data_IF_414569796439
#
_entry.id   IF_414569796439
#
_cell.length_a   1.000
_cell.length_b   1.000
_cell.length_c   1.000
_cell.angle_alpha   90.00
_cell.angle_beta   90.00
_cell.angle_gamma   90.00
#
_symmetry.space_group_name_H-M   'P 1'
#
loop_
_entity.id
_entity.type
_entity.pdbx_description
1 polymer ?
#
# COMPACT_ATOMS: atom_id res chain seq x y z
N UNK A 1 5.03 3.91 90.39
CA UNK A 1 6.09 4.39 89.84
C UNK A 1 5.86 3.69 88.45
N UNK A 2 6.36 4.07 87.16
CA UNK A 2 6.39 4.33 86.29
C UNK A 2 7.18 3.31 85.38
N UNK A 3 6.18 2.16 84.31
CA UNK A 3 7.06 1.99 83.29
C UNK A 3 5.82 1.60 82.11
N UNK A 4 5.79 2.69 81.30
CA UNK A 4 5.02 2.15 80.09
C UNK A 4 5.45 1.74 79.07
N UNK A 5 5.01 0.46 78.43
CA UNK A 5 5.45 -0.27 77.42
C UNK A 5 4.40 -0.60 76.65
N UNK A 6 4.73 0.02 75.20
CA UNK A 6 3.52 0.03 74.47
C UNK A 6 3.75 -1.27 73.39
N UNK A 7 2.94 -1.81 73.40
CA UNK A 7 2.37 -3.16 72.06
C UNK A 7 0.99 -2.45 71.49
N UNK A 8 1.09 -1.57 71.00
CA UNK A 8 0.21 -1.47 69.63
C UNK A 8 0.39 -2.65 68.49
N UNK A 9 -0.93 -3.48 68.18
CA UNK A 9 -1.27 -3.85 67.41
C UNK A 9 -1.12 -3.34 66.10
N UNK A 10 -0.47 -3.82 65.05
CA UNK A 10 0.06 -3.60 63.77
C UNK A 10 -0.37 -4.38 62.96
N UNK A 11 -1.80 -4.18 62.06
CA UNK A 11 -2.42 -4.63 61.21
C UNK A 11 -1.61 -4.62 60.12
N UNK A 12 -0.75 -5.80 59.71
CA UNK A 12 0.14 -5.83 57.90
C UNK A 12 -0.89 -5.59 57.25
N UNK A 13 -1.16 -4.58 56.65
CA UNK A 13 -2.52 -4.63 55.28
C UNK A 13 -1.04 -4.04 54.06
N UNK A 14 -0.80 -6.19 53.67
CA UNK A 14 -0.31 -6.49 52.45
C UNK A 14 -1.52 -5.63 51.45
N UNK A 15 -1.30 -4.56 50.45
CA UNK A 15 -1.63 -3.99 49.96
C UNK A 15 -0.61 -4.81 48.46
N UNK A 16 -1.36 -5.62 48.01
CA UNK A 16 -0.82 -6.00 46.39
C UNK A 16 -1.26 -4.85 45.84
N UNK A 17 0.29 -4.15 45.39
CA UNK A 17 0.40 -3.21 44.10
C UNK A 17 -0.01 -4.44 42.90
N UNK A 18 -1.07 -4.48 42.79
CA UNK A 18 -1.28 -4.42 41.09
C UNK A 18 -0.53 -3.07 40.47
N UNK A 19 0.31 -3.22 40.14
CA UNK A 19 1.08 -2.21 39.37
C UNK A 19 0.67 -2.26 38.18
N UNK A 20 -0.86 -1.14 37.84
CA UNK A 20 -1.08 -0.73 36.52
C UNK A 20 0.40 0.15 35.70
N UNK A 21 1.51 -0.33 34.68
CA UNK A 21 1.96 0.12 34.78
C UNK A 21 1.18 1.27 33.28
N UNK A 22 1.32 1.79 32.95
CA UNK A 22 0.62 2.87 32.05
C UNK A 22 1.21 2.42 31.20
N UNK A 23 0.54 2.23 29.76
CA UNK A 23 0.36 1.48 28.57
C UNK A 23 2.19 1.96 27.86
N UNK A 24 2.07 3.29 27.98
CA UNK A 24 3.42 4.22 27.27
C UNK A 24 5.22 3.25 28.05
N UNK A 25 4.53 2.84 29.56
CA UNK A 25 5.73 2.11 29.93
C UNK A 25 6.30 1.12 29.61
N UNK A 26 5.17 -0.20 28.99
CA UNK A 26 5.07 -1.20 28.48
C UNK A 26 5.54 -1.39 27.06
N UNK A 27 5.32 -0.54 26.23
CA UNK A 27 5.80 -0.90 24.66
C UNK A 27 7.19 0.58 24.53
N UNK A 28 7.90 0.97 25.21
CA UNK A 28 9.28 1.54 25.47
C UNK A 28 9.94 0.68 24.68
N UNK A 29 10.30 -0.88 25.41
CA UNK A 29 11.47 -1.24 25.21
C UNK A 29 11.43 -1.86 23.52
N UNK A 30 9.91 -2.02 22.98
CA UNK A 30 9.80 -2.01 21.66
C UNK A 30 10.23 -1.16 20.68
N UNK A 31 9.93 0.21 21.18
CA UNK A 31 10.15 1.20 20.34
C UNK A 31 11.97 2.13 20.45
N UNK A 32 12.49 1.75 21.57
CA UNK A 32 13.77 1.42 21.73
C UNK A 32 15.07 0.61 20.76
N UNK A 33 14.16 -0.63 20.65
CA UNK A 33 14.65 -1.62 19.40
C UNK A 33 14.51 -1.17 18.20
N UNK A 34 13.00 -0.20 17.76
CA UNK A 34 13.23 0.58 16.66
C UNK A 34 14.05 1.87 16.22
N UNK A 35 14.75 2.52 17.37
CA UNK A 35 15.57 3.45 16.94
C UNK A 35 16.62 3.08 16.75
N UNK A 36 16.64 1.81 17.67
CA UNK A 36 18.36 1.32 17.23
C UNK A 36 18.45 0.35 15.85
N UNK A 37 17.10 0.30 14.99
CA UNK A 37 17.35 -0.48 13.72
C UNK A 37 16.84 -2.51 13.95
N UNK A 38 16.48 -2.47 15.47
CA UNK A 38 16.63 -3.81 15.64
C UNK A 38 15.28 -4.48 15.31
N UNK A 39 14.31 -4.18 14.12
CA UNK A 39 13.42 -3.99 13.78
C UNK A 39 11.99 -5.23 14.21
N UNK A 40 13.31 -6.81 13.53
CA UNK A 40 12.92 -7.34 14.03
C UNK A 40 12.69 -8.02 15.85
N UNK A 41 13.93 -7.54 16.29
CA UNK A 41 13.24 -7.44 17.84
C UNK A 41 11.93 -7.16 18.58
N UNK A 42 12.00 -5.51 18.18
CA UNK A 42 10.79 -5.01 17.91
C UNK A 42 9.52 -5.53 17.92
N UNK A 43 9.60 -6.01 16.62
CA UNK A 43 8.04 -6.84 16.10
C UNK A 43 7.55 -8.34 16.94
N UNK A 44 9.34 -9.06 17.42
CA UNK A 44 8.88 -9.81 18.39
C UNK A 44 8.50 -9.45 20.22
N UNK A 45 8.95 -8.54 19.89
CA UNK A 45 8.73 -7.63 21.55
C UNK A 45 6.61 -7.00 21.41
N UNK A 46 6.60 -6.89 20.25
CA UNK A 46 5.18 -6.26 20.25
C UNK A 46 4.20 -7.12 20.35
N UNK A 47 5.10 -8.39 19.47
CA UNK A 47 3.93 -9.48 19.23
C UNK A 47 3.42 -10.48 20.65
N UNK A 48 4.67 -10.45 21.29
CA UNK A 48 4.48 -10.93 22.66
C UNK A 48 3.90 -10.14 24.01
N UNK A 49 3.53 -8.74 23.66
CA UNK A 49 3.03 -8.08 24.60
C UNK A 49 1.19 -8.02 24.05
N UNK A 50 1.34 -7.94 22.95
CA UNK A 50 -0.08 -8.15 22.43
C UNK A 50 -0.65 -9.22 22.66
N UNK A 51 0.05 -9.89 22.54
CA UNK A 51 -0.53 -12.02 22.94
C UNK A 51 -1.06 -11.57 24.46
N UNK A 52 0.05 -11.41 25.21
CA UNK A 52 0.09 -11.12 27.11
C UNK A 52 -1.37 -10.13 27.26
N UNK A 53 -1.99 -9.25 26.25
CA UNK A 53 -2.71 -8.09 27.52
C UNK A 53 -3.51 -8.00 24.96
N UNK A 54 -4.58 -9.04 25.25
CA UNK A 54 -5.40 -9.26 23.78
C UNK A 54 -6.90 -7.97 24.07
N UNK A 55 -6.73 -7.62 25.15
CA UNK A 55 -7.91 -6.29 25.10
C UNK A 55 -7.18 -5.18 25.22
N UNK A 56 -6.09 -4.57 24.39
CA UNK A 56 -5.16 -3.52 24.39
C UNK A 56 -5.39 -3.63 22.59
N UNK A 57 -6.32 -3.00 22.11
CA UNK A 57 -6.32 -2.98 20.60
C UNK A 57 -5.29 -2.28 20.45
N UNK A 58 -4.72 -1.02 20.63
CA UNK A 58 -4.33 0.26 20.83
C UNK A 58 -2.45 -0.34 20.19
N UNK A 59 -2.23 -2.13 20.81
CA UNK A 59 -1.20 -2.40 20.68
C UNK A 59 -0.84 -3.26 19.38
N UNK A 60 -1.91 -3.07 18.19
CA UNK A 60 -1.81 -3.51 17.33
C UNK A 60 -1.14 -2.96 15.98
N UNK A 61 -1.20 -1.44 16.78
CA UNK A 61 -0.89 -0.57 15.45
C UNK A 61 0.91 -0.61 15.51
N UNK A 62 0.98 -0.80 16.81
CA UNK A 62 2.93 -1.37 17.05
C UNK A 62 3.19 -2.32 16.34
N UNK A 63 2.77 -3.42 16.58
CA UNK A 63 2.79 -4.60 15.98
C UNK A 63 2.56 -4.30 13.84
N UNK A 64 2.16 -3.78 14.22
CA UNK A 64 1.81 -3.61 12.25
C UNK A 64 3.21 -2.44 11.71
N UNK A 65 2.78 -1.50 12.78
CA UNK A 65 3.93 -0.73 12.28
C UNK A 65 5.24 -1.59 12.59
N UNK A 66 5.87 -2.24 13.59
CA UNK A 66 7.04 -2.94 13.74
C UNK A 66 6.87 -4.24 12.49
N UNK A 67 6.17 -4.84 12.04
CA UNK A 67 6.12 -5.94 11.32
C UNK A 67 6.03 -5.60 10.47
N UNK A 68 6.14 -4.00 8.97
CA UNK A 68 6.14 -3.61 8.18
C UNK A 68 7.60 -2.67 8.06
N UNK A 69 8.11 -2.63 8.98
CA UNK A 69 9.46 -2.10 9.26
C UNK A 69 10.58 -3.06 9.15
N UNK A 70 10.22 -4.22 10.12
CA UNK A 70 11.07 -5.88 9.98
C UNK A 70 11.02 -6.04 8.55
N UNK A 71 9.99 -6.53 7.88
CA UNK A 71 9.61 -7.18 6.87
C UNK A 71 10.81 -5.92 5.45
N UNK A 72 10.47 -4.75 5.32
CA UNK A 72 11.54 -4.16 4.51
C UNK A 72 13.22 -4.39 4.82
N UNK A 73 13.55 -4.23 6.23
CA UNK A 73 14.94 -4.59 6.67
C UNK A 73 15.30 -5.86 5.96
N UNK A 74 14.74 -7.15 6.20
CA UNK A 74 14.50 -8.48 5.68
C UNK A 74 14.44 -8.42 3.96
N UNK A 75 13.54 -7.89 3.22
CA UNK A 75 13.17 -7.55 2.12
C UNK A 75 14.79 -6.76 1.51
N UNK A 76 14.95 -5.58 2.31
CA UNK A 76 16.07 -5.19 1.82
C UNK A 76 17.43 -5.62 1.66
N UNK A 77 17.25 -6.47 2.90
CA UNK A 77 18.98 -7.36 2.96
C UNK A 77 18.94 -8.48 1.86
N UNK A 78 17.82 -9.22 1.68
CA UNK A 78 18.37 -10.08 0.50
C UNK A 78 18.09 -9.31 -0.54
N UNK A 79 17.65 -8.17 -0.97
CA UNK A 79 18.37 -7.99 -2.30
C UNK A 79 19.54 -7.48 -2.31
N UNK A 80 20.26 -6.61 -0.93
CA UNK A 80 21.68 -6.50 -1.36
C UNK A 80 22.68 -7.66 -1.55
N UNK A 81 22.24 -8.32 -0.72
CA UNK A 81 22.65 -10.11 -0.88
C UNK A 81 22.42 -10.66 -2.19
N UNK A 82 21.65 -10.73 -2.57
CA UNK A 82 21.70 -10.67 -4.44
C UNK A 82 22.14 -9.80 -5.34
N UNK A 83 22.13 -8.90 -4.95
CA UNK A 83 22.94 -7.82 -5.93
C UNK A 83 24.56 -8.18 -5.71
N UNK A 84 25.02 -8.71 -4.49
CA UNK A 84 26.52 -9.25 -4.32
C UNK A 84 27.09 -10.14 -5.08
N UNK A 85 25.77 -10.92 -5.03
CA UNK A 85 25.52 -12.71 -5.97
C UNK A 85 25.84 -13.07 -4.62
N UNK A 86 25.57 -13.31 -3.23
CA UNK A 86 25.75 -14.01 -2.07
C UNK A 86 23.91 -14.59 -2.42
N UNK A 87 23.74 -15.65 -2.94
CA UNK A 87 22.52 -16.50 -3.29
C UNK A 87 22.17 -16.88 -1.73
N UNK A 88 22.66 -16.99 -0.52
CA UNK A 88 22.71 -17.79 0.27
C UNK A 88 21.57 -16.74 1.57
N UNK A 89 22.52 -15.14 1.17
CA UNK A 89 21.97 -14.23 2.17
C UNK A 89 21.06 -13.91 1.38
N UNK A 90 20.82 -13.95 0.25
CA UNK A 90 19.79 -13.64 -0.41
C UNK A 90 18.06 -14.65 0.00
N UNK A 91 18.23 -16.43 0.37
CA UNK A 91 17.32 -16.69 0.34
C UNK A 91 17.34 -16.34 2.11
N UNK A 92 18.15 -16.57 3.01
CA UNK A 92 18.14 -16.10 4.33
C UNK A 92 16.69 -14.78 4.68
N UNK A 93 16.87 -13.78 3.65
CA UNK A 93 16.42 -12.73 3.94
C UNK A 93 15.22 -12.94 3.39
N UNK A 94 14.87 -13.67 2.65
CA UNK A 94 13.30 -13.80 1.95
C UNK A 94 13.11 -14.75 2.88
N UNK A 95 13.32 -16.06 3.59
CA UNK A 95 12.89 -16.97 4.83
C UNK A 95 12.62 -15.68 5.62
N UNK A 96 12.73 -14.91 6.10
CA UNK A 96 12.92 -14.32 7.50
C UNK A 96 11.94 -12.98 6.82
N UNK A 97 12.12 -12.89 6.01
CA UNK A 97 10.59 -11.84 5.26
C UNK A 97 9.08 -12.79 5.17
N UNK A 98 9.16 -13.88 4.70
CA UNK A 98 8.19 -14.44 4.84
C UNK A 98 7.94 -15.29 6.00
N UNK A 99 8.49 -15.71 7.22
CA UNK A 99 8.41 -15.52 8.50
C UNK A 99 7.79 -14.51 9.05
N UNK A 100 8.24 -13.43 8.78
CA UNK A 100 7.55 -11.83 9.04
C UNK A 100 6.18 -11.38 8.81
N UNK A 101 6.01 -12.19 7.71
CA UNK A 101 4.68 -11.80 6.85
C UNK A 101 4.65 -12.89 5.37
N UNK A 102 4.23 -13.66 5.89
CA UNK A 102 3.84 -14.76 4.63
C UNK A 102 2.90 -14.33 3.30
N UNK A 103 3.74 -14.99 2.00
CA UNK A 103 3.12 -13.90 1.25
C UNK A 103 3.62 -15.25 0.05
N UNK A 104 2.34 -15.51 -0.95
CA UNK A 104 2.90 -16.31 -1.72
C UNK A 104 3.80 -16.15 -2.51
N UNK A 105 4.20 -15.01 -2.90
CA UNK A 105 5.07 -14.27 -4.27
C UNK A 105 6.30 -15.07 -3.60
N UNK A 106 6.70 -14.65 -2.17
CA UNK A 106 8.15 -14.84 -1.66
C UNK A 106 8.18 -16.44 -1.40
N UNK A 107 7.52 -16.98 -0.93
CA UNK A 107 7.07 -18.63 -1.17
C UNK A 107 7.50 -18.95 -2.53
N UNK A 108 7.16 -18.57 -3.73
CA UNK A 108 7.15 -19.28 -4.41
C UNK A 108 8.74 -18.85 -5.24
N UNK A 109 9.04 -17.54 -4.78
CA UNK A 109 10.75 -17.74 -5.30
C UNK A 109 11.72 -18.57 -4.00
N UNK A 110 11.78 -18.36 -2.79
CA UNK A 110 12.01 -19.50 -2.11
C UNK A 110 12.04 -21.06 -2.73
N UNK A 111 10.86 -21.25 -3.05
CA UNK A 111 10.88 -22.79 -3.66
C UNK A 111 11.68 -22.86 -5.13
N UNK A 112 11.56 -21.65 -6.02
CA UNK A 112 12.55 -21.66 -6.96
C UNK A 112 13.78 -21.45 -7.16
N UNK A 113 14.26 -21.17 -5.97
CA UNK A 113 15.49 -21.33 -5.60
C UNK A 113 15.92 -23.09 -5.13
N UNK A 114 15.38 -23.18 -4.17
CA UNK A 114 15.62 -24.40 -3.30
C UNK A 114 15.62 -25.54 -4.18
N UNK A 115 14.66 -25.26 -5.12
CA UNK A 115 14.08 -26.55 -6.55
C UNK A 115 15.49 -26.50 -7.28
N UNK A 116 15.94 -25.22 -7.71
CA UNK A 116 17.34 -25.38 -8.43
C UNK A 116 18.27 -26.01 -8.18
N UNK A 117 18.64 -25.54 -6.34
CA UNK A 117 19.63 -26.18 -5.87
C UNK A 117 19.65 -28.07 -5.86
N UNK A 118 18.31 -28.31 -5.46
CA UNK A 118 18.30 -30.15 -5.80
C UNK A 118 18.23 -30.77 -6.78
N UNK A 119 18.24 -29.57 -7.96
CA UNK A 119 18.52 -30.19 -9.34
C UNK A 119 20.18 -30.45 -9.55
N UNK A 120 20.86 -29.65 -8.85
CA UNK A 120 22.57 -29.39 -9.29
C UNK A 120 22.72 -28.04 -10.16
N UNK A 121 21.78 -27.01 -10.18
CA UNK A 121 22.33 -25.82 -10.59
C UNK A 121 23.01 -24.94 -10.09
N UNK A 122 24.06 -24.31 -10.44
CA UNK A 122 24.97 -23.63 -9.83
C UNK A 122 24.38 -22.01 -9.55
N UNK A 123 25.25 -21.58 -8.55
CA UNK A 123 24.85 -19.95 -7.86
C UNK A 123 25.06 -19.23 -9.10
N UNK A 124 25.37 -19.49 -10.16
CA UNK A 124 25.18 -18.37 -11.63
C UNK A 124 23.67 -18.84 -12.21
N UNK A 125 23.33 -19.80 -12.62
CA UNK A 125 22.22 -19.97 -13.15
C UNK A 125 20.97 -20.03 -12.47
N UNK A 126 21.06 -20.18 -10.88
CA UNK A 126 19.93 -19.81 -10.37
C UNK A 126 19.85 -18.02 -10.10
N UNK A 127 20.76 -17.65 -10.34
CA UNK A 127 20.49 -16.03 -10.43
C UNK A 127 19.95 -15.23 -11.78
N UNK A 128 20.59 -15.99 -12.65
CA UNK A 128 19.90 -15.96 -13.93
C UNK A 128 18.28 -16.39 -13.75
N UNK A 129 18.27 -17.30 -13.75
CA UNK A 129 16.69 -17.74 -13.46
C UNK A 129 16.16 -16.88 -12.40
N UNK A 130 16.14 -16.67 -11.33
CA UNK A 130 15.47 -15.62 -10.53
C UNK A 130 15.24 -14.50 -11.52
N UNK A 131 16.75 -14.23 -12.22
CA UNK A 131 16.96 -12.90 -12.48
C UNK A 131 15.35 -12.94 -13.87
N UNK A 132 15.41 -14.04 -14.13
CA UNK A 132 14.35 -14.22 -15.56
C UNK A 132 12.83 -14.58 -14.95
N UNK A 133 12.85 -15.22 -13.50
CA UNK A 133 11.37 -15.48 -13.10
C UNK A 133 10.61 -13.59 -12.37
N UNK A 134 11.99 -13.03 -11.63
CA UNK A 134 11.72 -11.57 -11.58
C UNK A 134 11.71 -10.97 -12.42
N UNK A 135 12.36 -10.86 -13.52
CA UNK A 135 11.89 -10.07 -15.03
C UNK A 135 10.56 -10.86 -15.01
N UNK A 136 9.75 -11.90 -15.13
CA UNK A 136 8.52 -12.21 -15.99
C UNK A 136 7.57 -12.34 -14.58
N UNK A 137 8.06 -12.22 -13.54
CA UNK A 137 7.00 -11.99 -12.56
C UNK A 137 6.99 -10.88 -12.11
N UNK A 138 7.95 -9.75 -12.73
CA UNK A 138 8.15 -7.90 -12.60
C UNK A 138 7.02 -7.47 -13.41
N UNK A 139 5.86 -7.54 -13.08
CA UNK A 139 5.17 -6.03 -13.16
C UNK A 139 4.72 -5.67 -14.53
N UNK A 140 3.64 -5.21 -14.64
CA UNK A 140 3.20 -4.74 -15.92
C UNK A 140 3.67 -3.57 -15.79
N UNK A 141 4.01 -2.95 -16.66
CA UNK A 141 3.81 -1.56 -16.88
C UNK A 141 2.77 -0.84 -17.00
N UNK A 142 2.60 0.84 -16.70
CA UNK A 142 2.19 1.41 -16.40
C UNK A 142 0.42 1.52 -17.44
N UNK A 143 0.97 1.45 -18.71
CA UNK A 143 0.11 0.94 -20.00
C UNK A 143 -0.84 -0.16 -19.72
N UNK A 144 0.47 -1.33 -19.69
CA UNK A 144 -0.07 -2.48 -19.55
C UNK A 144 -1.81 -2.72 -18.02
N UNK A 145 -1.37 -2.22 -16.81
CA UNK A 145 -1.81 -2.16 -16.32
C UNK A 145 -3.14 -1.39 -16.46
N UNK A 146 -3.52 0.03 -16.96
CA UNK A 146 -4.27 0.73 -17.66
C UNK A 146 -4.99 0.15 -18.73
N UNK A 147 -4.54 -0.88 -19.59
CA UNK A 147 -5.02 -1.79 -20.44
C UNK A 147 -5.75 -2.67 -20.11
N UNK A 148 -5.65 -3.15 -18.94
CA UNK A 148 -6.51 -4.50 -18.15
C UNK A 148 -7.45 -3.64 -17.36
N UNK A 149 -7.40 -2.51 -17.12
CA UNK A 149 -7.79 -1.77 -15.93
C UNK A 149 -9.48 -1.51 -17.18
N UNK A 150 -9.06 -1.11 -18.24
CA UNK A 150 -9.99 -0.56 -18.97
C UNK A 150 -10.55 -1.45 -20.07
N UNK A 151 -10.26 -2.93 -20.23
CA UNK A 151 -10.92 -4.07 -20.49
C UNK A 151 -11.90 -4.68 -19.58
N UNK A 152 -11.37 -4.48 -18.16
CA UNK A 152 -12.65 -4.47 -16.84
C UNK A 152 -13.48 -3.76 -17.06
N UNK A 153 -13.09 -2.62 -17.18
CA UNK A 153 -14.39 -1.40 -17.26
C UNK A 153 -15.26 -1.81 -18.40
N UNK A 154 -14.58 -1.85 -19.72
CA UNK A 154 -15.57 -2.16 -20.78
C UNK A 154 -16.28 -3.50 -20.80
N UNK A 155 -15.74 -4.63 -20.00
CA UNK A 155 -17.06 -5.89 -19.44
C UNK A 155 -17.95 -5.34 -18.73
N UNK A 156 -17.37 -4.09 -17.63
CA UNK A 156 -18.73 -3.87 -16.49
C UNK A 156 -19.53 -2.99 -17.21
N UNK A 157 -19.05 -2.34 -18.28
CA UNK A 157 -19.70 -1.31 -19.54
C UNK A 157 -20.71 -2.25 -20.05
N UNK A 158 -20.57 -3.62 -20.86
CA UNK A 158 -21.46 -4.80 -21.31
C UNK A 158 -22.34 -4.93 -20.83
N UNK A 159 -22.08 -5.05 -19.16
CA UNK A 159 -22.90 -6.01 -18.36
C UNK A 159 -23.99 -4.99 -17.84
N UNK A 160 -23.89 -3.51 -18.07
CA UNK A 160 -24.51 -2.62 -17.83
C UNK A 160 -24.23 -1.92 -15.91
N UNK A 161 -23.22 -2.25 -15.64
CA UNK A 161 -22.63 -1.72 -14.67
C UNK A 161 -22.01 -0.50 -14.42
N UNK A 162 -21.89 0.17 -15.42
CA UNK A 162 -20.69 1.22 -15.82
C UNK A 162 -21.82 1.98 -16.76
N UNK A 163 -21.71 3.68 -16.51
CA UNK A 163 -22.26 4.27 -17.93
C UNK A 163 -21.60 4.60 -18.95
N UNK A 164 -21.77 5.00 -19.79
CA UNK A 164 -21.03 5.30 -21.23
C UNK A 164 -22.12 6.46 -21.33
N UNK A 165 -21.34 7.84 -22.09
CA UNK A 165 -20.06 8.11 -21.89
C UNK A 165 -19.19 8.25 -20.43
N UNK A 166 -18.07 8.04 -20.42
CA UNK A 166 -17.62 8.45 -18.77
C UNK A 166 -16.50 9.57 -19.42
N UNK A 167 -16.41 9.97 -18.01
CA UNK A 167 -15.12 10.89 -17.71
C UNK A 167 -14.57 10.94 -16.89
N UNK A 168 -13.08 10.83 -17.30
CA UNK A 168 -11.59 10.87 -16.35
C UNK A 168 -11.37 12.11 -15.73
N UNK A 169 -11.34 11.97 -14.71
CA UNK A 169 -10.20 13.38 -13.57
C UNK A 169 -10.60 13.22 -12.37
N UNK A 170 -9.82 14.04 -11.84
CA UNK A 170 -9.26 14.28 -10.05
C UNK A 170 -8.59 13.13 -10.06
N UNK A 171 -7.54 12.72 -11.02
CA UNK A 171 -6.32 11.72 -10.47
C UNK A 171 -5.10 12.38 -9.17
N UNK A 172 -4.74 11.94 -8.06
CA UNK A 172 -4.22 12.97 -7.14
C UNK A 172 -3.06 11.98 -7.35
N UNK A 173 -1.74 12.87 -7.16
CA UNK A 173 -1.05 12.11 -7.06
C UNK A 173 0.09 12.04 -5.43
N UNK A 174 0.44 11.04 -4.63
CA UNK A 174 0.95 11.50 -3.94
C UNK A 174 2.43 10.79 -4.22
N UNK A 175 3.34 11.80 -3.16
CA UNK A 175 5.08 10.86 -3.36
C UNK A 175 5.55 11.66 -4.80
N UNK A 176 5.34 12.48 -5.52
CA UNK A 176 6.17 13.26 -6.33
C UNK A 176 6.34 14.73 -6.70
N UNK A 177 7.63 15.15 -6.53
CA UNK A 177 7.59 16.45 -6.56
C UNK A 177 7.22 17.38 -7.38
N UNK A 178 6.51 16.87 -8.83
CA UNK A 178 5.84 17.63 -10.08
C UNK A 178 4.46 16.86 -9.57
N UNK A 179 3.82 17.31 -9.33
CA UNK A 179 2.55 16.41 -8.79
C UNK A 179 1.18 17.04 -9.90
N UNK A 180 1.62 18.04 -10.47
CA UNK A 180 0.12 18.36 -11.73
C UNK A 180 0.87 17.67 -12.97
N UNK A 181 1.81 17.82 -13.63
CA UNK A 181 2.26 16.92 -14.80
C UNK A 181 2.34 15.44 -14.97
N UNK A 182 2.14 14.62 -13.80
CA UNK A 182 2.28 13.38 -13.30
C UNK A 182 0.88 13.39 -13.35
N UNK A 183 0.22 13.45 -12.48
CA UNK A 183 -1.29 13.57 -12.49
C UNK A 183 -2.37 13.62 -13.79
N UNK A 184 -1.74 14.47 -14.92
CA UNK A 184 -2.46 15.00 -16.02
C UNK A 184 -1.82 14.16 -17.16
N UNK A 185 -0.79 13.26 -17.17
CA UNK A 185 0.21 12.09 -17.70
C UNK A 185 -0.94 10.22 -17.48
N UNK A 186 -1.60 9.99 -16.49
CA UNK A 186 -1.97 9.30 -15.59
C UNK A 186 -3.64 9.18 -16.45
N UNK A 187 -4.04 10.44 -16.00
CA UNK A 187 -5.57 10.41 -16.89
C UNK A 187 -5.73 10.64 -18.23
N UNK A 188 -4.62 10.86 -19.05
CA UNK A 188 -4.47 10.80 -20.55
C UNK A 188 -4.30 9.08 -20.97
N UNK A 189 -3.35 8.58 -20.18
CA UNK A 189 -2.69 7.54 -20.48
C UNK A 189 -3.91 6.24 -19.91
N UNK A 190 -5.02 6.42 -19.20
CA UNK A 190 -6.34 6.06 -18.86
C UNK A 190 -7.00 6.39 -19.85
N UNK A 191 -7.30 7.59 -20.18
CA UNK A 191 -8.40 7.90 -21.48
C UNK A 191 -8.07 7.04 -22.41
N UNK A 192 -6.80 7.09 -22.36
CA UNK A 192 -6.32 6.16 -24.26
C UNK A 192 -6.63 4.90 -23.97
N UNK A 193 -6.49 4.40 -22.99
CA UNK A 193 -6.69 3.10 -22.83
C UNK A 193 -8.04 2.65 -22.92
N UNK A 194 -9.19 3.47 -22.43
CA UNK A 194 -10.64 3.41 -22.43
C UNK A 194 -10.66 3.73 -23.55
N UNK A 195 -10.15 4.41 -24.41
CA UNK A 195 -10.87 4.62 -25.99
C UNK A 195 -10.61 3.70 -26.55
N UNK A 196 -8.90 3.26 -26.66
CA UNK A 196 -8.63 2.03 -27.40
C UNK A 196 -9.40 0.41 -27.41
N UNK A 197 -10.35 0.69 -26.12
CA UNK A 197 -11.74 -0.41 -25.85
C UNK A 197 -13.04 -0.32 -25.72
N UNK A 198 -12.96 0.95 -26.62
CA UNK A 198 -14.20 0.94 -27.43
C UNK A 198 -14.81 1.92 -26.35
N UNK A 199 -14.70 2.04 -25.40
CA UNK A 199 -15.75 2.81 -24.04
C UNK A 199 -15.59 4.70 -24.91
N UNK A 200 -17.07 5.14 -24.77
CA UNK A 200 -16.77 6.76 -25.25
C UNK A 200 -16.21 7.63 -24.02
N UNK A 201 -15.82 8.60 -24.29
CA UNK A 201 -15.03 9.23 -23.47
C UNK A 201 -15.07 10.59 -23.28
N UNK A 202 -15.80 11.84 -22.63
CA UNK A 202 -15.96 13.24 -22.39
C UNK A 202 -14.83 14.07 -22.87
N UNK A 203 -14.73 14.22 -23.58
CA UNK A 203 -12.78 15.67 -23.97
C UNK A 203 -12.34 15.93 -22.93
N UNK A 204 -11.21 15.92 -22.43
CA UNK A 204 -10.28 16.48 -21.21
C UNK A 204 -10.38 18.02 -21.76
N UNK A 205 -10.25 18.89 -22.19
CA UNK A 205 -11.04 20.12 -22.91
C UNK A 205 -12.05 20.57 -21.63
N UNK A 206 -12.90 20.09 -22.21
CA UNK A 206 -14.15 19.90 -21.96
C UNK A 206 -14.13 20.22 -20.29
N UNK A 207 -13.46 18.89 -19.95
CA UNK A 207 -13.43 18.49 -18.12
C UNK A 207 -12.82 19.56 -17.66
N UNK A 208 -11.65 20.03 -18.19
CA UNK A 208 -10.89 21.14 -17.57
C UNK A 208 -11.39 22.55 -17.19
N UNK A 209 -12.50 22.95 -18.30
CA UNK A 209 -13.22 24.21 -17.92
C UNK A 209 -14.31 24.12 -17.20
N UNK A 210 -14.71 22.64 -16.93
CA UNK A 210 -16.07 22.30 -16.16
C UNK A 210 -15.38 22.61 -14.60
N UNK A 211 -14.51 21.90 -14.45
CA UNK A 211 -13.84 21.83 -13.03
C UNK A 211 -13.22 22.69 -12.79
N UNK A 212 -12.87 23.65 -13.11
CA UNK A 212 -12.48 25.50 -13.10
C UNK A 212 -13.58 26.33 -12.29
N UNK A 213 -14.98 26.03 -13.57
CA UNK A 213 -15.89 26.85 -12.73
C UNK A 213 -16.19 25.93 -11.60
N UNK A 214 -16.73 24.80 -11.22
CA UNK A 214 -17.02 24.39 -10.26
C UNK A 214 -15.91 25.13 -8.94
N UNK A 215 -14.99 24.65 -9.12
CA UNK A 215 -14.08 25.28 -8.47
C UNK A 215 -14.27 27.22 -8.08
N UNK A 216 -14.59 27.89 -8.62
CA UNK A 216 -14.69 28.80 -8.93
C UNK A 216 -15.75 29.18 -8.19
N UNK A 217 -16.90 28.75 -8.45
CA UNK A 217 -18.18 28.75 -7.56
C UNK A 217 -18.25 28.10 -6.45
N UNK A 218 -17.24 27.57 -5.91
CA UNK A 218 -17.34 27.71 -4.12
C UNK A 218 -18.30 27.18 -3.62
N UNK A 219 -18.68 25.70 -3.99
CA UNK A 219 -20.19 24.81 -4.19
C UNK A 219 -20.19 24.50 -2.75
N UNK A 220 -19.18 24.52 -2.25
CA UNK A 220 -19.06 23.06 -0.80
C UNK A 220 -19.27 22.38 -0.85
N UNK A 221 -19.07 21.48 -1.90
CA UNK A 221 -19.16 19.75 -1.87
C UNK A 221 -17.88 19.40 -1.70
N UNK A 222 -18.11 17.98 -1.08
CA UNK A 222 -17.19 17.15 -1.08
C UNK A 222 -16.26 17.10 -2.45
N UNK A 223 -15.45 16.12 -2.34
CA UNK A 223 -15.03 15.28 -3.92
C UNK A 223 -16.10 14.81 -4.34
N UNK A 224 -16.70 13.45 -4.18
CA UNK A 224 -17.46 12.64 -4.86
C UNK A 224 -18.70 13.66 -5.31
N UNK A 225 -19.44 14.61 -4.56
CA UNK A 225 -20.13 15.80 -4.94
C UNK A 225 -19.65 17.01 -6.27
N UNK A 226 -18.62 17.07 -6.43
CA UNK A 226 -17.51 17.90 -7.27
C UNK A 226 -17.59 16.73 -8.70
N UNK A 227 -17.06 15.41 -8.29
CA UNK A 227 -17.31 14.85 -9.36
C UNK A 227 -18.67 14.76 -10.02
N UNK A 228 -19.60 14.19 -9.60
CA UNK A 228 -21.39 13.66 -9.80
C UNK A 228 -21.47 15.10 -10.38
N UNK A 229 -21.20 16.27 -10.12
CA UNK A 229 -21.52 18.14 -10.97
C UNK A 229 -20.48 18.25 -12.01
N UNK A 230 -19.38 17.43 -12.02
CA UNK A 230 -18.54 17.66 -13.44
C UNK A 230 -18.98 16.46 -14.51
N UNK A 231 -19.53 15.42 -14.20
CA UNK A 231 -20.51 14.44 -14.90
C UNK A 231 -21.37 15.03 -15.53
N UNK A 232 -22.51 15.70 -14.76
CA UNK A 232 -23.37 16.27 -14.84
C UNK A 232 -23.47 17.43 -16.33
N UNK A 233 -22.62 18.34 -16.16
CA UNK A 233 -22.13 19.54 -16.65
C UNK A 233 -21.56 18.88 -18.15
N UNK A 234 -21.39 17.89 -18.17
CA UNK A 234 -20.27 17.04 -19.23
C UNK A 234 -20.93 15.94 -19.89
N UNK A 235 -22.48 15.90 -19.57
CA UNK A 235 -22.98 14.56 -20.08
C UNK A 235 -22.43 13.02 -19.98
N UNK A 236 -21.23 12.93 -18.82
CA UNK A 236 -21.17 11.31 -18.69
C UNK A 236 -22.11 10.74 -17.35
N UNK A 237 -22.27 9.80 -17.69
CA UNK A 237 -22.98 8.98 -17.24
C UNK A 237 -22.02 8.46 -15.76
N UNK A 238 -20.92 8.31 -16.16
CA UNK A 238 -20.05 7.72 -14.92
C UNK A 238 -18.61 8.62 -15.20
N UNK A 239 -18.07 8.59 -14.09
CA UNK A 239 -16.81 9.54 -13.84
C UNK A 239 -15.82 8.50 -13.22
N UNK A 240 -14.86 8.46 -13.86
CA UNK A 240 -13.97 7.80 -13.21
C UNK A 240 -12.87 8.66 -12.22
N UNK A 241 -12.24 8.64 -11.29
CA UNK A 241 -11.40 9.20 -10.79
C UNK A 241 -10.56 8.54 -9.47
N UNK A 242 -9.58 8.66 -8.61
CA UNK A 242 -8.54 7.78 -7.63
C UNK A 242 -7.40 8.82 -7.77
N UNK A 243 -6.59 7.83 -6.97
CA UNK A 243 -5.22 8.37 -6.62
C UNK A 243 -4.17 7.58 -7.26
N UNK A 244 -2.98 8.02 -7.19
CA UNK A 244 -1.74 7.35 -7.63
C UNK A 244 -0.80 7.53 -6.46
N UNK A 245 0.16 6.25 -6.51
CA UNK A 245 0.71 6.57 -5.32
C UNK A 245 2.19 6.35 -6.20
N UNK A 246 3.76 7.06 -6.16
CA UNK A 246 5.05 6.85 -6.45
C UNK A 246 5.87 6.39 -5.41
N UNK A 247 6.43 5.54 -5.30
CA UNK A 247 7.85 5.53 -4.83
C UNK A 247 9.10 4.68 -5.51
N UNK A 248 9.89 5.10 -5.07
CA UNK A 248 11.39 5.00 -5.83
C UNK A 248 11.26 3.30 -6.56
N UNK A 249 10.39 2.25 -6.10
CA UNK A 249 10.65 1.08 -5.82
C UNK A 249 9.45 0.08 -6.82
N UNK A 250 8.52 1.48 -7.31
CA UNK A 250 6.98 0.78 -7.61
C UNK A 250 6.33 2.28 -7.92
N UNK A 251 4.80 2.02 -8.60
CA UNK A 251 3.64 2.91 -8.35
C UNK A 251 2.52 2.10 -8.20
N UNK A 252 1.66 2.31 -7.47
CA UNK A 252 0.02 2.26 -7.14
C UNK A 252 -0.81 2.94 -7.75
N UNK A 253 -1.71 2.49 -8.26
CA UNK A 253 -3.29 3.13 -8.27
C UNK A 253 -4.13 2.24 -7.69
N UNK A 254 -5.09 3.44 -7.19
CA UNK A 254 -6.80 3.27 -7.33
C UNK A 254 -7.37 4.00 -8.53
N UNK A 255 -8.60 3.21 -9.06
CA UNK A 255 -9.43 3.98 -9.83
C UNK A 255 -10.87 3.67 -9.24
N UNK A 256 -11.73 5.07 -8.82
CA UNK A 256 -13.30 4.58 -8.74
C UNK A 256 -13.97 4.94 -9.75
N UNK A 257 -15.05 4.06 -10.12
CA UNK A 257 -16.20 4.79 -11.18
C UNK A 257 -17.44 4.58 -10.24
N UNK A 258 -17.23 6.17 -10.47
CA UNK A 258 -18.94 6.74 -9.47
C UNK A 258 -19.84 7.04 -10.63
N UNK A 259 -21.39 6.43 -10.37
CA UNK A 259 -22.17 6.53 -11.14
C UNK A 259 -22.75 7.88 -11.03
N UNK A 260 -23.04 9.12 -12.04
CA UNK A 260 -22.90 10.20 -12.02
C UNK A 260 -24.85 10.62 -11.75
N UNK A 261 -25.83 10.02 -11.78
CA UNK A 261 -27.19 9.60 -11.53
C UNK A 261 -27.22 9.55 -9.80
N UNK A 262 -26.62 8.20 -9.11
CA UNK A 262 -26.48 8.43 -7.82
C UNK A 262 -25.61 8.72 -6.82
N UNK A 263 -24.42 8.78 -7.78
CA UNK A 263 -23.08 9.41 -7.03
C UNK A 263 -22.85 8.33 -6.28
N UNK A 264 -22.79 7.08 -6.71
CA UNK A 264 -22.23 5.76 -6.11
C UNK A 264 -21.27 5.06 -6.32
N UNK A 265 -20.15 5.16 -5.65
CA UNK A 265 -19.29 3.94 -6.28
C UNK A 265 -19.55 2.75 -6.82
N UNK A 266 -19.52 2.75 -8.28
CA UNK A 266 -20.17 1.37 -8.72
C UNK A 266 -19.39 -0.07 -9.24
N UNK A 267 -17.91 0.85 -9.11
CA UNK A 267 -16.59 -0.20 -9.30
C UNK A 267 -14.99 0.72 -8.88
N UNK A 268 -14.56 -0.39 -8.15
CA UNK A 268 -13.24 0.22 -7.85
C UNK A 268 -12.28 -1.11 -7.96
N UNK A 269 -10.96 -0.71 -8.00
CA UNK A 269 -9.69 -1.32 -8.02
C UNK A 269 -8.44 -0.81 -7.77
N UNK A 270 -7.53 -1.48 -7.40
CA UNK A 270 -6.13 -0.97 -7.29
C UNK A 270 -5.11 -1.71 -7.75
N UNK A 271 -4.25 -1.21 -8.20
CA UNK A 271 -3.28 -2.33 -8.53
C UNK A 271 -1.76 -1.61 -8.59
N UNK A 272 -1.02 -2.72 -8.54
CA UNK A 272 0.36 -1.75 -8.81
C UNK A 272 1.10 -2.23 -9.92
N UNK A 273 1.94 -1.00 -10.04
CA UNK A 273 2.74 -1.28 -11.85
C UNK A 273 4.50 -0.70 -11.12
N UNK A 274 5.53 -0.51 -12.58
CA UNK A 274 6.34 -0.49 -12.30
C UNK A 274 6.64 0.89 -12.96
N UNK A 275 6.81 2.25 -12.90
CA UNK A 275 6.88 3.38 -13.16
C UNK A 275 8.31 3.21 -14.06
N UNK A 276 8.48 2.42 -15.22
CA UNK A 276 9.42 1.96 -16.06
C UNK A 276 9.96 3.22 -17.17
N UNK A 277 10.68 3.60 -18.06
CA UNK A 277 10.75 4.72 -18.38
C UNK A 277 9.95 6.04 -18.48
N UNK A 278 8.33 5.66 -18.12
CA UNK A 278 7.39 6.18 -17.71
C UNK A 278 7.49 7.39 -16.62
N UNK A 279 8.77 7.01 -15.58
CA UNK A 279 9.23 8.08 -14.72
C UNK A 279 9.74 8.71 -15.10
N UNK A 280 10.24 9.40 -16.06
CA UNK A 280 10.84 10.63 -16.55
C UNK A 280 9.62 11.34 -16.90
N UNK A 281 8.13 10.78 -17.08
CA UNK A 281 7.66 11.81 -17.18
C UNK A 281 6.32 11.96 -16.02
N UNK A 282 6.40 11.40 -15.48
CA UNK A 282 5.78 11.45 -13.71
C UNK A 282 6.54 12.27 -12.74
N UNK A 283 7.79 12.37 -13.31
CA UNK A 283 9.19 12.95 -11.76
C UNK A 283 9.38 14.31 -12.52
N UNK A 284 9.05 14.96 -13.29
CA UNK A 284 9.44 16.53 -13.67
C UNK A 284 8.71 17.31 -13.60
#
# INVERSE_FOLDING_TARGET
MSSFGKDGTLLLLVIALCGCATPRASVQPGLDCQERGEYQKAYEYFQNLARQHPRQLELQTYVDTARGLAFRQAAGQAQKALQRGDLEGFLQGMKQANAIQPGEKVQAVIQLVEAARLKGNTDAEIREELSRSMRAGERQSLQQALQETAEIIGRQMLDGRIGSPMAVLNFTLEGAAARESAAAYFENALSEALLGNRIAIVERKRMGEVMKEIALAGTGLGESGQMVQAGQLTGALSVAAGNVYLSESGGKYQVRVIDVETGQVVWQESRDFMPGKDMLWLGR
#
